data_IF_324757754087
#
_entry.id   IF_324757754087
#
_cell.length_a   1.000
_cell.length_b   1.000
_cell.length_c   1.000
_cell.angle_alpha   90.00
_cell.angle_beta   90.00
_cell.angle_gamma   90.00
#
_symmetry.space_group_name_H-M   'P 1'
#
loop_
_entity.id
_entity.type
_entity.pdbx_description
1 polymer ?
#
# COMPACT_ATOMS: atom_id res chain seq x y z
N UNK A 1 -0.66 8.58 5.64
CA UNK A 1 0.53 9.43 5.45
C UNK A 1 2.09 8.24 5.91
N UNK A 2 3.07 8.46 5.53
CA UNK A 2 3.70 7.31 5.82
C UNK A 2 4.48 7.68 6.87
N UNK A 3 4.56 6.22 7.51
CA UNK A 3 4.40 5.80 8.90
C UNK A 3 6.47 5.78 9.30
N UNK A 4 7.41 5.73 8.25
CA UNK A 4 8.68 6.00 8.26
C UNK A 4 8.76 6.84 7.21
N UNK A 5 10.31 7.04 7.28
CA UNK A 5 11.43 7.80 6.14
C UNK A 5 11.58 6.20 4.76
N UNK A 6 11.32 6.68 3.60
CA UNK A 6 11.34 5.60 2.41
C UNK A 6 11.08 6.12 1.28
N UNK A 7 10.69 6.01 0.35
CA UNK A 7 10.25 6.17 -0.65
C UNK A 7 9.28 5.81 -1.49
N UNK A 8 8.89 6.30 -2.92
CA UNK A 8 7.67 5.57 -3.66
C UNK A 8 8.33 4.83 -4.05
N UNK A 9 7.85 3.49 -4.19
CA UNK A 9 7.90 2.23 -4.99
C UNK A 9 7.59 1.88 -6.01
N UNK A 10 6.02 2.28 -5.97
CA UNK A 10 5.52 2.51 -7.25
C UNK A 10 3.99 2.92 -6.76
N UNK A 11 3.28 3.19 -8.37
CA UNK A 11 1.89 3.83 -7.97
C UNK A 11 1.29 3.20 -9.24
N UNK A 12 -0.29 3.55 -9.36
CA UNK A 12 -0.96 3.34 -10.20
C UNK A 12 -2.68 3.26 -10.63
N UNK A 13 -3.31 2.96 -11.10
CA UNK A 13 -5.11 2.68 -10.90
C UNK A 13 -4.99 1.36 -11.38
N UNK A 14 -6.00 0.66 -10.53
CA UNK A 14 -6.51 -0.77 -10.81
C UNK A 14 -7.89 -0.64 -11.23
N UNK A 15 -8.33 -0.86 -12.08
CA UNK A 15 -9.71 -0.64 -13.13
C UNK A 15 -10.68 -1.54 -12.56
N UNK A 16 -10.27 -2.98 -12.39
CA UNK A 16 -11.14 -3.81 -11.88
C UNK A 16 -12.61 -3.26 -10.50
N UNK A 17 -13.66 -3.39 -11.29
CA UNK A 17 -14.50 -3.47 -9.84
C UNK A 17 -14.16 -4.40 -8.46
N UNK A 18 -13.89 -4.01 -7.54
CA UNK A 18 -14.02 -4.43 -5.97
C UNK A 18 -12.14 -4.82 -6.23
N UNK A 19 -11.30 -3.94 -6.59
CA UNK A 19 -9.74 -3.90 -6.95
C UNK A 19 -9.22 -2.55 -5.79
N UNK A 20 -8.32 -2.26 -5.70
CA UNK A 20 -8.04 -1.10 -5.31
C UNK A 20 -7.97 0.12 -5.35
N UNK A 21 -8.39 0.09 -6.87
CA UNK A 21 -8.79 1.69 -7.70
C UNK A 21 -7.12 2.61 -7.55
N UNK A 22 -6.95 3.48 -7.10
CA UNK A 22 -5.40 4.00 -7.17
C UNK A 22 -5.11 4.08 -5.99
N UNK A 23 -3.75 3.07 -5.70
CA UNK A 23 -2.35 2.67 -5.39
C UNK A 23 -1.19 3.91 -5.10
N UNK A 24 -0.67 3.54 -4.07
CA UNK A 24 0.80 4.24 -3.72
C UNK A 24 1.26 3.30 -3.14
N UNK A 25 2.84 2.77 -3.23
CA UNK A 25 3.28 1.87 -2.52
C UNK A 25 4.50 2.60 -2.54
N UNK A 26 4.98 2.75 -1.19
CA UNK A 26 6.26 3.10 -0.44
C UNK A 26 6.85 1.88 0.09
N UNK A 27 7.87 1.94 -0.14
CA UNK A 27 9.34 1.26 0.30
C UNK A 27 10.03 2.13 1.42
N UNK A 28 10.45 0.85 2.52
CA UNK A 28 11.29 1.63 3.43
C UNK A 28 12.28 0.41 4.41
N UNK A 29 13.24 0.89 4.86
CA UNK A 29 14.42 0.17 5.28
C UNK A 29 14.53 0.32 6.69
N UNK A 30 14.11 -0.99 7.34
CA UNK A 30 14.22 -1.17 8.17
C UNK A 30 15.56 -2.24 9.09
N UNK A 31 16.65 -1.65 9.41
CA UNK A 31 18.33 -2.22 9.20
C UNK A 31 18.71 -2.55 7.77
N UNK A 32 18.80 -3.79 7.63
CA UNK A 32 18.74 -4.01 6.12
C UNK A 32 17.88 -5.01 5.62
N UNK A 33 16.70 -4.79 6.13
CA UNK A 33 15.44 -5.39 5.90
C UNK A 33 14.00 -4.41 5.43
N UNK A 34 14.19 -5.04 3.59
CA UNK A 34 13.31 -3.78 3.17
C UNK A 34 11.72 -4.38 3.29
N UNK A 35 11.28 -2.82 3.44
CA UNK A 35 9.44 -3.19 3.75
C UNK A 35 8.81 -2.58 2.99
N UNK A 36 7.69 -2.81 2.24
CA UNK A 36 6.73 -2.12 1.41
C UNK A 36 5.32 -2.14 1.95
N UNK A 37 4.82 -1.07 1.65
CA UNK A 37 3.73 -0.65 2.14
C UNK A 37 2.76 -0.15 0.95
N UNK A 38 1.37 -0.55 0.75
CA UNK A 38 0.25 -0.73 -0.14
C UNK A 38 -0.32 0.29 0.74
N UNK A 39 -1.22 1.13 -0.16
CA UNK A 39 -2.02 2.50 0.49
C UNK A 39 -3.17 2.14 -0.56
N UNK A 40 -4.33 1.40 -0.68
CA UNK A 40 -5.21 1.64 -1.57
C UNK A 40 -6.19 1.97 -1.18
N UNK A 41 -7.11 2.65 -2.46
CA UNK A 41 -8.58 2.92 -2.66
C UNK A 41 -8.49 4.48 -2.38
N UNK A 42 -7.57 5.37 -2.68
CA UNK A 42 -6.93 6.53 -2.91
C UNK A 42 -7.90 7.44 -3.88
N UNK A 43 -8.03 8.88 -3.97
CA UNK A 43 -8.44 9.42 -4.88
C UNK A 43 -7.30 9.77 -5.94
N UNK A 44 -7.55 9.99 -7.15
CA UNK A 44 -6.75 9.77 -8.51
C UNK A 44 -5.71 11.24 -7.97
N UNK A 45 -5.71 12.22 -6.99
CA UNK A 45 -5.16 13.34 -7.35
C UNK A 45 -3.69 12.63 -5.87
N UNK A 46 -3.75 11.74 -5.78
CA UNK A 46 -2.95 10.90 -4.77
C UNK A 46 -1.98 10.31 -6.04
N UNK A 47 -1.84 9.63 -7.11
CA UNK A 47 -0.65 8.78 -7.65
C UNK A 47 -0.58 10.29 -8.95
N UNK A 48 -1.13 11.67 -9.06
CA UNK A 48 -1.10 12.13 -9.82
C UNK A 48 0.43 13.19 -9.46
N UNK A 49 1.68 13.15 -10.50
CA UNK A 49 2.83 13.54 -10.60
C UNK A 49 4.16 12.83 -9.19
N UNK A 50 3.68 11.41 -8.71
CA UNK A 50 4.52 10.95 -8.17
C UNK A 50 5.48 10.28 -9.50
N UNK A 51 6.70 10.11 -8.62
CA UNK A 51 7.34 9.27 -9.10
C UNK A 51 8.11 8.18 -8.42
N UNK A 52 8.49 7.35 -9.35
CA UNK A 52 9.46 6.05 -8.42
C UNK A 52 11.00 6.40 -8.02
N UNK A 53 10.72 6.28 -6.67
CA UNK A 53 12.30 6.99 -6.04
C UNK A 53 12.25 8.26 -5.41
N UNK A 54 10.80 8.94 -5.76
CA UNK A 54 10.33 9.85 -5.03
C UNK A 54 10.40 9.62 -3.32
N UNK A 55 11.45 10.48 -2.87
CA UNK A 55 11.41 10.60 -1.06
C UNK A 55 10.63 10.71 -0.43
N UNK A 56 10.11 9.81 0.61
CA UNK A 56 9.31 10.67 1.54
C UNK A 56 9.09 10.40 3.09
N UNK A 57 9.19 11.16 3.89
CA UNK A 57 9.60 11.52 5.11
C UNK A 57 8.27 10.93 6.32
N UNK A 58 8.65 10.55 7.28
CA UNK A 58 8.11 9.90 8.15
C UNK A 58 6.92 11.33 9.01
N UNK A 59 5.37 11.01 8.75
CA UNK A 59 4.57 11.43 9.43
C UNK A 59 3.69 11.99 8.03
N UNK A 60 4.78 12.62 6.87
CA UNK A 60 4.14 12.64 5.54
C UNK A 60 2.91 12.67 4.97
N UNK A 61 2.44 13.66 4.86
CA UNK A 61 1.19 13.30 4.03
C UNK A 61 1.21 12.65 2.57
N UNK A 62 1.16 11.60 2.06
CA UNK A 62 1.39 11.09 0.89
C UNK A 62 0.70 10.56 -0.38
N UNK A 63 -1.19 10.50 0.30
CA UNK A 63 -2.12 10.19 -0.24
C UNK A 63 -3.02 10.60 0.78
N UNK A 64 -4.50 10.30 -0.11
CA UNK A 64 -6.08 10.83 0.55
C UNK A 64 -6.89 9.58 -0.12
N UNK A 65 -7.90 9.43 0.60
CA UNK A 65 -9.01 8.36 0.57
C UNK A 65 -9.59 8.43 -0.72
N UNK A 66 -10.43 8.25 -1.46
CA UNK A 66 -10.47 8.42 -2.46
C UNK A 66 -12.14 8.01 -2.51
N UNK A 67 -13.53 8.02 -3.13
CA UNK A 67 -14.42 8.36 -3.36
C UNK A 67 -14.97 6.83 -3.91
N UNK A 68 -15.73 6.52 -4.26
CA UNK A 68 -16.17 5.06 -4.77
C UNK A 68 -15.86 5.33 -5.68
N UNK A 69 -16.07 6.40 -7.00
CA UNK A 69 -15.96 5.64 -8.21
C UNK A 69 -14.60 5.68 -9.17
N UNK A 70 -13.67 5.74 -7.86
CA UNK A 70 -12.30 6.35 -8.27
C UNK A 70 -11.40 4.93 -7.16
N UNK A 71 -11.87 4.53 -6.52
CA UNK A 71 -11.37 3.61 -5.34
C UNK A 71 -11.78 2.13 -5.60
N UNK A 72 -12.19 1.57 -7.04
CA UNK A 72 -12.08 0.17 -6.98
C UNK A 72 -13.89 -0.07 -6.67
N UNK A 73 -14.35 0.58 -6.52
CA UNK A 73 -16.17 0.46 -6.11
C UNK A 73 -16.57 0.46 -4.38
N UNK A 74 -15.35 0.67 -3.88
CA UNK A 74 -15.70 0.65 -2.56
C UNK A 74 -16.46 1.53 -1.67
N UNK A 75 -16.74 1.05 -0.33
CA UNK A 75 -16.99 2.59 0.27
C UNK A 75 -16.10 3.14 1.13
N UNK A 76 -15.74 4.93 1.29
CA UNK A 76 -14.41 5.40 1.37
C UNK A 76 -13.88 4.65 2.51
N UNK A 77 -12.94 3.71 2.65
CA UNK A 77 -12.18 3.70 3.60
C UNK A 77 -10.16 3.08 2.88
N UNK A 78 -9.33 3.03 4.09
CA UNK A 78 -7.95 2.75 3.74
C UNK A 78 -7.76 1.37 3.64
N UNK A 79 -7.46 0.35 2.33
CA UNK A 79 -6.57 -0.53 2.44
C UNK A 79 -4.95 -0.12 2.71
N UNK A 80 -4.24 -1.11 3.23
CA UNK A 80 -3.50 -0.61 3.99
C UNK A 80 -2.56 -2.30 4.17
N UNK A 81 -1.91 -2.57 3.62
CA UNK A 81 -0.38 -3.70 3.68
C UNK A 81 0.37 -3.51 3.48
N UNK A 82 0.93 -4.40 4.40
CA UNK A 82 3.04 -4.67 4.09
C UNK A 82 3.47 -6.05 3.86
N UNK A 83 4.28 -5.95 2.86
CA UNK A 83 4.50 -7.09 2.65
C UNK A 83 6.31 -6.78 2.59
N UNK A 84 7.20 -8.16 2.67
CA UNK A 84 8.38 -8.32 2.66
C UNK A 84 8.73 -8.89 1.42
N UNK A 85 8.25 -8.82 0.40
CA UNK A 85 8.77 -9.13 -1.16
C UNK A 85 8.46 -7.89 -1.94
N UNK A 86 9.38 -7.57 -2.77
CA UNK A 86 9.39 -6.95 -3.46
C UNK A 86 7.74 -7.11 -4.47
N UNK A 87 7.08 -5.53 -4.90
CA UNK A 87 5.85 -5.71 -5.56
C UNK A 87 6.50 -5.45 -6.80
N UNK A 88 5.84 -6.11 -8.07
CA UNK A 88 6.49 -6.20 -9.23
C UNK A 88 6.00 -4.99 -9.94
N UNK A 89 4.43 -4.51 -9.47
CA UNK A 89 3.45 -3.63 -10.09
C UNK A 89 3.24 -3.09 -8.76
N UNK A 90 2.28 -2.16 -9.33
CA UNK A 90 1.57 -1.36 -7.96
C UNK A 90 0.14 -2.13 -7.41
N UNK A 91 0.57 -3.39 -7.41
CA UNK A 91 -0.55 -4.22 -6.85
C UNK A 91 0.23 -5.41 -6.07
N UNK A 92 -0.43 -5.89 -4.81
CA UNK A 92 -0.27 -7.10 -4.44
C UNK A 92 -1.85 -7.70 -3.88
N UNK A 93 -1.34 -9.45 -3.73
CA UNK A 93 -2.27 -10.25 -3.42
C UNK A 93 -3.37 -10.09 -2.38
N UNK A 94 -4.36 -9.41 -2.57
CA UNK A 94 -5.64 -9.35 -1.76
C UNK A 94 -6.28 -10.31 -0.86
N UNK A 95 -6.07 -11.35 -1.34
CA UNK A 95 -6.44 -12.62 -1.24
C UNK A 95 -5.39 -13.93 -1.49
N UNK A 96 -4.98 -14.89 -0.77
CA UNK A 96 -4.20 -16.03 -1.09
C UNK A 96 -5.22 -17.21 -1.08
N UNK A 97 -4.91 -18.53 -1.81
CA UNK A 97 -5.54 -19.45 -1.35
C UNK A 97 -5.07 -20.42 -0.08
N UNK A 98 -6.54 -21.16 0.57
CA UNK A 98 -5.49 -22.04 1.38
C UNK A 98 -4.43 -22.58 1.81
N UNK A 99 -3.59 -23.01 0.77
CA UNK A 99 -2.27 -23.93 0.88
C UNK A 99 -1.55 -22.94 0.41
N UNK A 100 -1.83 -21.53 0.13
CA UNK A 100 -0.33 -20.67 0.46
C UNK A 100 -0.69 -19.97 1.81
N UNK A 101 -1.50 -19.75 2.22
CA UNK A 101 -1.88 -19.17 3.94
C UNK A 101 -0.42 -19.32 4.69
N UNK A 102 0.16 -20.19 5.11
CA UNK A 102 1.56 -20.33 5.47
C UNK A 102 2.46 -19.15 5.29
N UNK A 103 2.58 -19.73 3.70
CA UNK A 103 3.96 -18.62 3.44
C UNK A 103 3.15 -17.18 3.24
N UNK A 104 2.62 -17.24 3.14
CA UNK A 104 1.32 -15.63 2.74
C UNK A 104 1.69 -14.58 4.26
N UNK A 105 1.50 -15.29 5.59
CA UNK A 105 1.83 -14.78 6.73
C UNK A 105 3.25 -14.43 6.81
N UNK A 106 4.14 -15.21 6.44
CA UNK A 106 5.60 -14.79 6.32
C UNK A 106 5.81 -13.56 5.48
N UNK A 107 5.36 -13.09 4.14
CA UNK A 107 5.59 -12.59 3.26
C UNK A 107 4.92 -11.28 3.22
N UNK A 108 3.19 -11.31 4.33
CA UNK A 108 2.72 -10.02 4.28
C UNK A 108 2.46 -10.17 6.28
N UNK A 109 2.95 -9.25 6.72
CA UNK A 109 3.54 -8.93 7.96
C UNK A 109 2.33 -8.30 8.03
N UNK A 110 1.91 -8.57 9.89
CA UNK A 110 0.31 -7.87 10.69
C UNK A 110 0.83 -6.11 10.48
N UNK A 111 -0.14 -5.65 9.79
CA UNK A 111 0.64 -3.60 9.63
C UNK A 111 0.02 -3.24 11.26
N UNK A 112 -0.46 -4.01 12.11
CA UNK A 112 -0.31 -3.42 13.63
C UNK A 112 1.50 -3.10 13.90
N UNK A 113 2.23 -3.72 13.28
CA UNK A 113 3.25 -3.83 13.03
C UNK A 113 3.97 -2.07 13.14
N UNK A 114 3.25 -1.58 12.63
CA UNK A 114 3.92 -0.05 12.14
C UNK A 114 2.40 1.13 12.02
N UNK A 115 1.63 0.87 12.25
CA UNK A 115 0.24 1.31 12.66
C UNK A 115 0.10 1.51 13.90
N UNK A 116 0.45 0.53 14.98
CA UNK A 116 0.43 0.33 16.14
C UNK A 116 -1.15 -0.33 16.83
N UNK A 117 -1.28 -0.44 17.98
CA UNK A 117 -3.05 -0.72 18.35
C UNK A 117 -4.08 -0.27 17.13
N UNK A 118 -4.69 -1.17 16.34
CA UNK A 118 -5.55 -0.17 15.73
C UNK A 118 -6.97 -1.04 16.99
N UNK A 119 -8.34 -0.08 17.33
CA UNK A 119 -9.16 0.04 18.22
C UNK A 119 -10.23 -1.31 18.33
#
# INVERSE_FOLDING_TARGET
MAFADGEISHFGYNPADGDYGNVVITKHLFGDVPLWALYGHLDEASIAGKQVGQPVSSGEVICWMGDKHENGGWEPHLHFQLSLVEPETHDLPGVVAPEDREQALLDYPDPRLVLGPLY
#
